data_IF_390982042948
#
_entry.id   IF_390982042948
#
_cell.length_a   1.000
_cell.length_b   1.000
_cell.length_c   1.000
_cell.angle_alpha   90.00
_cell.angle_beta   90.00
_cell.angle_gamma   90.00
#
_symmetry.space_group_name_H-M   'P 1'
#
loop_
_entity.id
_entity.type
_entity.pdbx_description
1 polymer ?
#
# COMPACT_ATOMS: atom_id res chain seq x y z
N UNK A 1 -3.38 17.94 -5.83
CA UNK A 1 -3.88 16.83 -6.85
C UNK A 1 -3.36 15.91 -6.79
N UNK A 2 -3.51 14.79 -6.23
CA UNK A 2 -3.34 13.39 -6.04
C UNK A 2 -2.62 12.30 -7.39
N UNK A 3 -1.13 12.34 -7.34
CA UNK A 3 -0.81 11.72 -8.65
C UNK A 3 -1.29 10.54 -8.18
N UNK A 4 -2.14 10.04 -9.24
CA UNK A 4 -2.48 8.23 -9.12
C UNK A 4 -1.11 7.55 -9.43
N UNK A 5 -0.82 6.40 -8.23
CA UNK A 5 -0.16 5.56 -8.35
C UNK A 5 -0.11 5.08 -9.79
N UNK A 6 1.07 4.28 -10.12
CA UNK A 6 1.39 3.66 -11.34
C UNK A 6 0.48 2.09 -11.72
N UNK A 7 -0.15 1.61 -12.89
CA UNK A 7 -1.22 1.01 -12.58
C UNK A 7 -0.09 -0.23 -12.02
N UNK A 8 0.82 -0.25 -12.43
CA UNK A 8 2.22 -1.51 -12.35
C UNK A 8 2.54 -1.65 -10.96
N UNK A 9 2.22 -0.49 -9.64
CA UNK A 9 2.49 -0.56 -8.47
C UNK A 9 1.17 -1.03 -7.75
N UNK A 10 0.04 -0.73 -8.30
CA UNK A 10 -1.22 -0.93 -7.77
C UNK A 10 -1.44 -2.38 -7.92
N UNK A 11 -0.80 -3.41 -9.35
CA UNK A 11 -0.87 -4.50 -8.98
C UNK A 11 -0.23 -5.52 -8.83
N UNK A 12 0.84 -4.81 -8.40
CA UNK A 12 2.03 -5.56 -7.21
C UNK A 12 1.36 -5.12 -6.27
N UNK A 13 0.78 -4.34 -5.29
CA UNK A 13 0.39 -4.36 -4.00
C UNK A 13 -1.17 -5.04 -3.74
N UNK A 14 -2.09 -5.35 -5.41
CA UNK A 14 -3.17 -6.14 -5.19
C UNK A 14 -2.62 -7.53 -5.14
N UNK A 15 -1.52 -8.03 -5.87
CA UNK A 15 -0.93 -9.69 -5.19
C UNK A 15 -0.19 -9.86 -4.39
N UNK A 16 0.20 -8.90 -3.55
CA UNK A 16 0.77 -8.70 -2.19
C UNK A 16 -0.04 -8.61 -1.16
N UNK A 17 -1.16 -7.99 -0.75
CA UNK A 17 -2.17 -8.65 -0.15
C UNK A 17 -2.98 -9.61 -0.91
N UNK A 18 -3.03 -10.26 -1.65
CA UNK A 18 -4.06 -11.27 -2.00
C UNK A 18 -2.82 -12.76 -1.00
N UNK A 19 -1.42 -12.20 -1.31
CA UNK A 19 -0.64 -13.67 -0.80
C UNK A 19 -0.05 -13.51 0.39
N UNK A 20 -0.43 -12.22 1.13
CA UNK A 20 -0.11 -12.00 2.47
C UNK A 20 -1.66 -12.30 3.49
N UNK A 21 -2.31 -12.45 2.75
CA UNK A 21 -3.74 -13.04 3.38
C UNK A 21 -3.97 -14.22 3.46
N UNK A 22 -3.50 -14.83 2.14
CA UNK A 22 -3.19 -16.16 2.14
C UNK A 22 -2.80 -16.86 3.12
N UNK A 23 -1.40 -16.45 3.10
CA UNK A 23 0.03 -16.85 3.98
C UNK A 23 -0.44 -16.80 5.80
N UNK A 24 -1.03 -15.65 5.56
CA UNK A 24 -1.33 -15.20 7.68
C UNK A 24 -2.08 -15.74 8.09
N UNK A 25 -3.60 -15.94 6.95
CA UNK A 25 -4.65 -17.03 7.23
C UNK A 25 -5.58 -15.62 8.13
N UNK A 26 -5.53 -14.25 7.64
CA UNK A 26 -6.47 -13.19 7.53
C UNK A 26 -7.20 -12.76 6.77
N UNK A 27 -8.24 -11.71 6.80
CA UNK A 27 -9.30 -11.20 5.62
C UNK A 27 -8.94 -9.92 5.52
N UNK A 28 -9.50 -9.08 4.43
CA UNK A 28 -9.21 -7.82 3.97
C UNK A 28 -10.87 -6.98 4.64
N UNK A 29 -10.30 -5.93 4.60
CA UNK A 29 -11.91 -5.15 5.75
C UNK A 29 -13.27 -5.69 4.63
N UNK A 30 -14.33 -5.79 5.57
CA UNK A 30 -15.37 -5.89 4.94
C UNK A 30 -16.08 -4.14 4.08
N UNK A 31 -15.95 -3.30 4.70
CA UNK A 31 -16.28 -2.24 4.45
C UNK A 31 -15.57 -1.84 3.08
N UNK A 32 -16.57 -1.45 1.99
CA UNK A 32 -16.33 -0.99 0.63
C UNK A 32 -15.28 0.44 0.37
N UNK A 33 -13.98 -0.21 -0.13
CA UNK A 33 -13.14 1.06 -0.61
C UNK A 33 -12.00 1.10 0.74
N UNK A 34 -12.37 0.56 1.81
CA UNK A 34 -11.16 0.18 2.80
C UNK A 34 -9.54 -0.32 2.01
N UNK A 35 -10.34 -1.44 1.37
CA UNK A 35 -8.81 -2.27 1.10
C UNK A 35 -8.42 -1.63 0.02
N UNK A 36 -9.34 -0.85 -0.79
CA UNK A 36 -8.81 -0.17 -2.11
C UNK A 36 -7.56 1.21 -2.14
N UNK A 37 -8.16 2.08 -0.76
CA UNK A 37 -7.79 3.08 -0.50
C UNK A 37 -6.30 2.92 -0.35
N UNK A 38 -6.31 1.61 1.12
CA UNK A 38 -4.55 1.41 1.23
C UNK A 38 -3.87 0.89 0.11
N UNK A 39 -4.66 -0.07 -0.65
CA UNK A 39 -3.71 -0.33 -1.71
C UNK A 39 -3.10 0.73 -1.93
N UNK A 40 -3.94 1.45 -2.63
CA UNK A 40 -3.39 3.05 -3.76
C UNK A 40 -2.61 3.64 -2.66
N UNK A 41 -2.73 3.69 -1.52
CA UNK A 41 -1.90 4.48 -0.61
C UNK A 41 -0.12 3.53 -0.41
N UNK A 42 -0.28 2.59 -0.35
CA UNK A 42 0.89 1.91 -0.18
C UNK A 42 1.60 1.64 -1.60
N UNK A 43 0.95 1.36 -3.08
CA UNK A 43 1.47 1.65 -4.41
C UNK A 43 2.20 2.82 -4.48
N UNK A 44 1.44 4.39 -3.97
CA UNK A 44 1.87 5.38 -3.53
C UNK A 44 3.12 5.27 -3.63
N UNK A 45 3.84 4.69 -2.18
CA UNK A 45 4.94 5.28 -1.56
C UNK A 45 5.20 3.99 -2.35
N UNK A 46 5.19 2.96 -2.98
CA UNK A 46 6.45 2.28 -3.80
C UNK A 46 6.98 3.30 -4.87
N UNK A 47 6.03 3.84 -5.80
CA UNK A 47 6.69 4.91 -6.65
C UNK A 47 6.93 6.07 -5.89
N UNK A 48 7.11 6.51 -4.91
CA UNK A 48 7.95 8.23 -4.69
C UNK A 48 9.23 7.47 -3.90
N UNK A 49 8.46 6.76 -2.93
CA UNK A 49 10.08 5.99 -2.00
C UNK A 49 10.52 5.19 -2.50
N UNK A 50 10.62 3.97 -3.00
CA UNK A 50 10.59 2.75 -3.56
C UNK A 50 10.34 1.27 -2.75
N UNK A 51 9.50 2.02 -1.69
CA UNK A 51 9.11 0.57 -0.41
C UNK A 51 7.83 1.17 -0.37
N UNK A 52 6.70 0.06 0.16
CA UNK A 52 5.51 -0.10 0.83
C UNK A 52 5.38 0.65 2.29
N UNK A 53 5.31 1.67 2.36
CA UNK A 53 5.33 2.12 3.82
C UNK A 53 3.65 2.08 4.04
N UNK A 54 3.83 2.34 5.05
CA UNK A 54 2.28 1.75 5.63
C UNK A 54 1.83 3.57 5.44
N UNK A 55 0.36 3.83 4.77
CA UNK A 55 0.03 5.15 4.04
C UNK A 55 -1.05 5.74 5.52
N UNK A 56 -1.43 4.92 6.30
CA UNK A 56 -2.38 5.16 7.35
C UNK A 56 -1.23 5.86 8.58
N UNK A 57 0.39 6.44 8.58
CA UNK A 57 0.76 6.65 9.64
C UNK A 57 1.19 8.26 9.20
N UNK A 58 1.50 8.58 9.45
CA UNK A 58 2.25 10.19 9.45
C UNK A 58 3.65 10.11 10.12
N UNK A 59 4.67 10.50 8.83
CA UNK A 59 6.16 10.20 8.89
C UNK A 59 6.61 11.48 8.90
N UNK A 60 7.32 12.28 9.82
CA UNK A 60 7.73 13.53 9.60
C UNK A 60 9.46 13.59 8.76
N UNK A 61 9.73 12.65 8.43
CA UNK A 61 10.81 11.95 7.06
C UNK A 61 10.58 10.70 7.05
N UNK A 62 9.60 10.34 6.03
CA UNK A 62 9.85 8.99 5.34
C UNK A 62 10.95 8.21 5.11
N UNK A 63 11.79 9.09 4.48
CA UNK A 63 13.30 8.44 4.57
C UNK A 63 13.65 7.78 5.75
N UNK A 64 13.65 8.27 6.37
CA UNK A 64 14.62 7.65 7.64
C UNK A 64 13.84 6.55 7.88
N UNK A 65 12.80 6.47 8.02
CA UNK A 65 11.81 5.01 8.45
C UNK A 65 11.82 3.99 7.49
N UNK A 66 12.85 4.48 6.35
CA UNK A 66 12.69 3.19 5.35
C UNK A 66 14.28 2.87 5.18
N UNK A 67 15.45 3.77 6.24
CA UNK A 67 16.54 3.01 5.76
C UNK A 67 16.86 1.78 6.62
#
# INVERSE_FOLDING_TARGET
MSNQPSEKAIQRMRVFVEKYTEKSGTFVSPVEGVTEQVILGLAQNIDEIGRPLCPCRFYPDKKEEIT
#
